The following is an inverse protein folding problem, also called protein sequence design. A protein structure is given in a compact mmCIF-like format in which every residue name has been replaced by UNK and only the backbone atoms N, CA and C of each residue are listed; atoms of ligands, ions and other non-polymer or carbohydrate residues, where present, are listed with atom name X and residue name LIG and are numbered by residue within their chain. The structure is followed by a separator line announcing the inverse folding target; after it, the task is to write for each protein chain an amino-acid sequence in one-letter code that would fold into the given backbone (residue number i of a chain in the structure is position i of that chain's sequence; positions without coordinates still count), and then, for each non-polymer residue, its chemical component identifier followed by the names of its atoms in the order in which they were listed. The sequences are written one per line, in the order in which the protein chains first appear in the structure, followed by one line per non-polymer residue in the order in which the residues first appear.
data_IF_801404071227
#
_entry.id   IF_801404071227
#
_cell.length_a   1.000
_cell.length_b   1.000
_cell.length_c   1.000
_cell.angle_alpha   90.00
_cell.angle_beta   90.00
_cell.angle_gamma   90.00
#
_symmetry.space_group_name_H-M   'P 1'
#
loop_
_entity.id
_entity.type
_entity.pdbx_description
1 polymer ?
#
# COMPACT_ATOMS: atom_id res chain seq x y z
N UNK A 1 4.85 0.93 -10.52
CA UNK A 1 3.82 1.81 -11.38
C UNK A 1 3.74 1.98 -12.83
N UNK A 2 3.55 1.21 -13.59
CA UNK A 2 3.43 1.02 -14.86
C UNK A 2 2.51 2.49 -15.56
N UNK A 3 2.78 2.40 -16.65
CA UNK A 3 2.29 3.87 -17.29
C UNK A 3 0.59 3.54 -17.36
N UNK A 4 0.14 2.37 -17.89
CA UNK A 4 -1.22 1.62 -17.92
C UNK A 4 -1.91 1.86 -16.34
N UNK A 5 -1.00 1.34 -15.25
CA UNK A 5 -1.50 1.63 -14.12
C UNK A 5 -1.71 2.90 -13.67
N UNK A 6 -1.03 3.99 -14.08
CA UNK A 6 -0.90 5.01 -13.87
C UNK A 6 -2.16 6.28 -14.46
N UNK A 7 -2.26 5.77 -15.43
CA UNK A 7 -3.42 6.14 -16.16
C UNK A 7 -4.82 6.20 -15.73
N UNK A 8 -5.11 4.26 -15.19
CA UNK A 8 -6.14 3.90 -14.63
C UNK A 8 -6.72 4.72 -13.15
N UNK A 9 -5.22 4.78 -12.53
CA UNK A 9 -5.45 5.37 -10.81
C UNK A 9 -5.62 6.85 -10.89
N UNK A 10 -5.17 7.94 -12.25
CA UNK A 10 -5.31 9.18 -12.29
C UNK A 10 -6.66 9.28 -12.82
N UNK A 11 -7.46 8.14 -14.00
CA UNK A 11 -8.83 8.73 -14.12
C UNK A 11 -9.66 8.26 -12.65
N UNK A 12 -9.70 6.98 -11.86
CA UNK A 12 -10.46 6.52 -10.83
C UNK A 12 -10.27 7.47 -9.82
N UNK A 13 -9.51 8.63 -9.87
CA UNK A 13 -8.70 9.60 -8.49
C UNK A 13 -9.87 10.51 -8.61
N UNK A 14 -10.37 10.56 -10.46
CA UNK A 14 -11.72 11.89 -10.37
C UNK A 14 -12.78 11.37 -10.17
N UNK A 15 -12.90 10.02 -9.52
CA UNK A 15 -13.88 9.60 -8.83
C UNK A 15 -14.08 8.90 -7.55
N UNK A 16 -13.71 9.76 -6.39
CA UNK A 16 -13.24 9.13 -5.68
C UNK A 16 -14.33 8.29 -4.99
N UNK A 17 -15.25 8.61 -4.76
CA UNK A 17 -16.94 7.43 -4.28
C UNK A 17 -17.68 6.86 -5.00
N UNK A 18 -17.12 6.51 -6.23
CA UNK A 18 -18.10 6.16 -7.15
C UNK A 18 -17.15 5.01 -8.24
N UNK A 19 -18.09 3.79 -8.05
CA UNK A 19 -17.57 2.77 -8.94
C UNK A 19 -17.69 3.10 -10.08
N UNK A 20 -16.68 3.20 -11.43
CA UNK A 20 -16.80 3.02 -12.70
C UNK A 20 -16.44 1.64 -13.10
N UNK A 21 -17.14 1.46 -14.58
CA UNK A 21 -17.09 0.18 -15.44
C UNK A 21 -15.80 -0.20 -15.70
N UNK A 22 -15.46 -0.89 -15.54
CA UNK A 22 -14.43 -1.37 -16.36
C UNK A 22 -13.98 -1.01 -17.85
N UNK A 23 -15.19 -1.04 -18.92
CA UNK A 23 -15.37 -0.67 -20.10
C UNK A 23 -15.12 0.87 -19.78
N UNK A 24 -15.32 1.84 -19.05
CA UNK A 24 -15.26 3.00 -19.09
C UNK A 24 -14.34 3.45 -19.15
N UNK A 25 -13.61 2.81 -17.96
CA UNK A 25 -11.89 2.92 -17.25
C UNK A 25 -11.09 3.10 -18.82
N UNK A 26 -11.04 1.73 -19.53
CA UNK A 26 -10.58 1.41 -20.97
C UNK A 26 -10.46 2.61 -21.54
N UNK A 27 -11.91 3.25 -22.60
CA UNK A 27 -12.33 3.98 -22.66
C UNK A 27 -11.63 5.92 -22.77
N UNK A 28 -11.78 5.95 -20.96
CA UNK A 28 -11.37 7.40 -20.54
C UNK A 28 -10.11 7.11 -20.61
N UNK A 29 -9.43 6.19 -19.64
CA UNK A 29 -7.97 6.39 -19.21
C UNK A 29 -6.74 6.19 -20.38
N UNK A 30 -7.26 5.28 -21.72
CA UNK A 30 -6.67 5.01 -22.50
C UNK A 30 -6.61 5.89 -23.81
N UNK A 31 -7.85 6.72 -23.75
CA UNK A 31 -8.22 7.71 -25.21
C UNK A 31 -8.70 7.01 -26.16
N UNK A 32 -9.05 7.16 -27.26
CA UNK A 32 -10.16 7.03 -27.94
C UNK A 32 -9.60 5.87 -28.87
N UNK A 33 -8.39 5.93 -29.70
CA UNK A 33 -7.22 5.33 -30.47
C UNK A 33 -7.25 3.94 -29.81
N UNK A 34 -6.73 3.87 -28.68
CA UNK A 34 -6.71 3.04 -27.65
C UNK A 34 -7.33 2.14 -27.51
N UNK A 35 -8.64 2.88 -27.31
CA UNK A 35 -9.80 1.67 -27.16
C UNK A 35 -10.59 1.28 -28.06
N UNK A 36 -10.43 1.24 -29.41
CA UNK A 36 -10.94 1.24 -30.74
C UNK A 36 -9.66 -0.24 -30.74
N UNK A 37 -8.03 -0.17 -30.42
CA UNK A 37 -7.85 -1.23 -30.84
C UNK A 37 -7.44 -2.25 -30.17
N UNK A 38 -7.96 -2.12 -28.70
CA UNK A 38 -7.87 -2.80 -27.62
C UNK A 38 -8.57 -2.45 -26.83
N UNK A 39 -10.11 -2.65 -26.75
CA UNK A 39 -11.18 -2.18 -25.93
C UNK A 39 -10.96 -2.74 -24.65
N UNK A 40 -10.57 -4.04 -24.20
CA UNK A 40 -10.04 -4.40 -23.25
C UNK A 40 -8.40 -4.40 -22.14
N UNK A 41 -7.75 -3.93 -23.39
CA UNK A 41 -6.11 -3.42 -22.67
C UNK A 41 -6.37 -2.95 -20.72
N UNK A 42 -7.28 -2.44 -20.30
CA UNK A 42 -7.67 -2.31 -19.21
C UNK A 42 -7.68 -3.69 -18.18
N UNK A 43 -7.89 -5.09 -18.79
CA UNK A 43 -8.66 -6.06 -17.45
C UNK A 43 -7.50 -6.68 -17.40
N UNK A 44 -6.28 -6.29 -17.99
CA UNK A 44 -5.37 -7.43 -17.50
C UNK A 44 -4.54 -6.43 -15.74
N UNK A 45 -4.72 -5.24 -16.30
CA UNK A 45 -4.54 -4.21 -15.69
C UNK A 45 -4.84 -3.87 -14.17
N UNK A 46 -6.18 -3.57 -14.51
CA UNK A 46 -7.38 -4.35 -13.31
C UNK A 46 -6.72 -5.45 -12.71
N UNK A 47 -6.89 -6.30 -12.96
CA UNK A 47 -6.54 -7.49 -12.01
C UNK A 47 -5.22 -7.41 -10.91
N UNK A 48 -4.22 -6.46 -11.68
CA UNK A 48 -2.47 -6.54 -10.75
C UNK A 48 -3.02 -5.74 -10.03
N UNK A 49 -4.04 -4.58 -10.18
CA UNK A 49 -4.21 -3.33 -9.16
C UNK A 49 -4.91 -3.90 -8.11
N UNK A 50 -6.06 -4.83 -8.51
CA UNK A 50 -6.71 -5.51 -7.74
C UNK A 50 -5.94 -6.19 -6.58
N UNK A 51 -4.87 -7.10 -6.84
CA UNK A 51 -4.08 -8.09 -6.21
C UNK A 51 -3.02 -7.18 -5.44
N UNK A 52 -2.78 -6.15 -5.84
CA UNK A 52 -2.13 -4.92 -4.89
C UNK A 52 -2.83 -3.67 -3.97
N UNK A 53 -4.12 -4.21 -4.01
CA UNK A 53 -5.11 -3.81 -3.18
C UNK A 53 -5.30 -2.05 -3.45
N UNK A 54 -4.49 -1.97 -4.91
CA UNK A 54 -4.71 -0.41 -5.12
C UNK A 54 -6.39 0.45 -5.56
N UNK A 55 -7.06 -0.72 -6.03
CA UNK A 55 -8.70 -0.70 -6.17
C UNK A 55 -9.55 -2.11 -6.06
N UNK A 56 -10.76 -1.58 -5.45
CA UNK A 56 -11.74 -2.45 -5.30
C UNK A 56 -12.79 -2.78 -6.46
N UNK A 57 -13.62 -4.34 -6.36
CA UNK A 57 -13.96 -4.32 -7.07
C UNK A 57 -15.48 -4.46 -6.52
N UNK A 58 -17.14 -4.22 -7.02
CA UNK A 58 -18.38 -4.76 -6.92
C UNK A 58 -18.39 -6.25 -7.11
N UNK A 59 -17.67 -6.73 -7.77
CA UNK A 59 -18.44 -8.12 -8.05
C UNK A 59 -18.65 -7.68 -9.87
N UNK A 60 -19.22 -7.02 -10.20
CA UNK A 60 -20.40 -6.69 -11.30
C UNK A 60 -18.87 -6.05 -12.48
N UNK A 61 -18.30 -5.98 -12.03
CA UNK A 61 -16.77 -5.18 -13.01
C UNK A 61 -17.43 -3.96 -12.89
N UNK A 62 -17.10 -3.45 -11.68
CA UNK A 62 -16.60 -1.55 -11.49
C UNK A 62 -16.35 -1.45 -10.25
N UNK A 63 -15.22 -0.62 -10.90
CA UNK A 63 -13.85 -0.70 -10.09
C UNK A 63 -13.80 0.70 -9.41
N UNK A 64 -13.31 0.84 -7.98
CA UNK A 64 -13.06 2.32 -7.27
C UNK A 64 -11.40 2.08 -7.00
N UNK A 65 -11.16 3.25 -6.55
CA UNK A 65 -9.69 3.87 -5.94
C UNK A 65 -10.32 3.18 -4.27
N UNK A 66 -9.07 2.13 -3.92
CA UNK A 66 -9.32 2.26 -2.17
C UNK A 66 -9.18 3.27 -1.52
N UNK A 67 -9.45 3.73 -0.40
CA UNK A 67 -9.37 5.11 0.51
C UNK A 67 -7.75 4.00 1.25
N UNK A 68 -7.00 5.91 0.97
CA UNK A 68 -5.75 5.83 1.97
C UNK A 68 -6.04 5.12 3.19
N UNK A 69 -7.14 5.59 3.79
CA UNK A 69 -7.40 4.26 5.04
C UNK A 69 -7.38 2.92 5.08
N UNK A 70 -8.00 2.26 4.55
CA UNK A 70 -7.91 1.03 3.61
C UNK A 70 -6.43 0.92 3.68
N UNK A 71 -5.63 1.51 2.90
CA UNK A 71 -4.34 1.19 2.91
C UNK A 71 -3.53 0.90 4.28
N UNK A 72 -3.95 2.03 5.27
CA UNK A 72 -3.26 2.09 6.17
C UNK A 72 -3.40 0.72 7.28
N UNK A 73 -4.86 0.55 7.38
CA UNK A 73 -4.95 -0.84 8.18
C UNK A 73 -4.37 -1.65 8.15
N UNK A 74 -3.51 -1.95 6.36
CA UNK A 74 -2.88 -3.36 6.50
C UNK A 74 -1.20 -2.91 6.62
N UNK A 75 -0.73 -1.27 6.33
CA UNK A 75 0.81 -0.73 7.12
C UNK A 75 0.37 -1.43 8.24
N UNK A 76 1.02 -2.55 8.62
CA UNK A 76 1.29 -2.64 11.13
C UNK A 76 1.06 -1.55 11.54
N UNK A 77 -0.26 -1.30 12.02
CA UNK A 77 -0.02 -0.27 13.28
C UNK A 77 1.21 -0.78 14.02
N UNK A 78 1.92 1.00 14.13
CA UNK A 78 2.89 1.05 14.75
C UNK A 78 2.62 1.20 16.42
N UNK A 79 3.08 0.12 17.36
CA UNK A 79 2.35 0.17 18.85
C UNK A 79 3.30 0.95 19.62
N UNK A 80 3.29 1.98 20.20
CA UNK A 80 3.72 2.56 20.86
C UNK A 80 4.57 1.26 22.35
N UNK A 81 5.57 1.55 22.83
CA UNK A 81 6.13 0.32 24.04
C UNK A 81 5.14 -0.08 25.50
N UNK A 82 4.50 1.42 25.28
CA UNK A 82 3.53 1.44 26.51
C UNK A 82 2.28 0.02 25.80
N UNK A 83 1.72 0.51 24.91
CA UNK A 83 0.15 -0.37 24.42
C UNK A 83 0.62 -1.69 23.93
N UNK A 84 2.13 -1.95 24.05
CA UNK A 84 3.00 -3.42 24.21
C UNK A 84 2.88 -4.27 25.76
N UNK A 85 2.96 -3.42 26.62
CA UNK A 85 2.74 -3.98 27.88
C UNK A 85 1.08 -3.98 28.52
N UNK A 86 0.44 -3.67 27.67
CA UNK A 86 -0.95 -3.47 27.94
C UNK A 86 -1.69 -5.07 27.49
N UNK A 87 -0.97 -4.84 26.52
CA UNK A 87 -1.40 -6.00 25.38
C UNK A 87 -0.68 -7.64 25.72
N UNK A 88 0.41 -7.43 25.99
CA UNK A 88 1.17 -8.87 26.99
C UNK A 88 0.15 -8.72 28.18
N UNK A 89 -0.20 -7.91 29.00
CA UNK A 89 -0.87 -8.24 30.18
C UNK A 89 -2.74 -8.59 30.03
N UNK A 90 -3.11 -8.63 28.30
CA UNK A 90 -4.58 -9.13 28.07
C UNK A 90 -4.00 -10.85 26.93
N UNK A 91 -2.97 -11.88 27.66
CA UNK A 91 -2.87 -12.42 27.12
C UNK A 91 -3.85 -13.45 25.50
N UNK A 92 -3.37 -12.38 24.19
CA UNK A 92 -4.10 -12.17 23.31
C UNK A 92 -3.15 -12.30 22.26
N UNK A 93 -2.42 -13.19 21.56
CA UNK A 93 -1.57 -13.55 20.34
C UNK A 93 -2.15 -12.72 19.30
N UNK A 94 -1.34 -11.47 18.67
CA UNK A 94 -2.16 -10.71 17.92
C UNK A 94 -0.54 -10.74 16.92
N UNK A 95 0.32 -11.50 17.07
CA UNK A 95 2.02 -11.80 16.63
C UNK A 95 1.26 -11.96 14.84
N UNK A 96 0.54 -12.96 14.39
CA UNK A 96 0.42 -12.83 12.72
C UNK A 96 -0.08 -11.89 12.21
N UNK A 97 -0.26 -10.67 13.05
CA UNK A 97 -0.66 -9.61 12.31
C UNK A 97 0.44 -7.98 12.19
N UNK A 98 1.74 -8.47 13.65
CA UNK A 98 2.70 -7.96 13.72
C UNK A 98 3.90 -8.26 12.65
N UNK A 99 4.42 -7.56 11.64
CA UNK A 99 5.62 -7.36 11.45
C UNK A 99 6.37 -6.22 12.46
N UNK A 100 7.22 -6.78 13.29
CA UNK A 100 7.95 -6.13 13.89
C UNK A 100 9.35 -5.98 13.49
N UNK A 101 10.07 -5.51 12.89
CA UNK A 101 11.70 -4.88 12.52
C UNK A 101 12.29 -4.87 13.95
N UNK A 102 12.96 -5.90 14.64
CA UNK A 102 13.80 -6.68 15.00
C UNK A 102 14.33 -5.05 15.15
N UNK A 103 14.51 -4.41 17.03
CA UNK A 103 15.28 -3.45 17.38
C UNK A 103 16.80 -3.68 17.30
N UNK A 104 17.37 -3.00 16.15
CA UNK A 104 18.93 -3.08 16.23
C UNK A 104 19.40 -2.30 17.73
N UNK A 105 20.43 -3.28 17.76
CA UNK A 105 20.94 -2.80 19.52
C UNK A 105 21.95 -1.92 18.98
N UNK A 106 21.77 -0.83 19.47
CA UNK A 106 23.37 0.31 19.82
C UNK A 106 23.61 -0.22 20.83
N UNK A 107 24.14 -1.54 20.98
CA UNK A 107 25.33 -1.65 21.84
C UNK A 107 26.61 -2.24 21.85
N UNK A 108 27.09 -1.41 21.20
CA UNK A 108 28.84 -1.51 20.87
C UNK A 108 29.57 -0.19 21.14
N UNK A 109 29.20 0.60 21.48
CA UNK A 109 30.16 2.26 21.26
C UNK A 109 31.48 1.06 22.21
N UNK A 110 32.11 1.19 20.97
CA UNK A 110 33.76 0.85 21.84
C UNK A 110 34.49 2.31 22.33
N UNK A 111 35.03 1.83 23.67
CA UNK A 111 35.49 2.58 23.81
C UNK A 111 37.13 2.96 23.48
N UNK A 112 37.21 3.91 22.66
CA UNK A 112 38.34 4.01 22.17
C UNK A 112 39.43 4.88 23.02
N UNK A 113 40.61 4.12 23.68
CA UNK A 113 41.25 4.58 24.38
C UNK A 113 42.45 4.66 23.56
N UNK A 114 42.72 6.10 23.57
CA UNK A 114 44.27 6.90 22.74
C UNK A 114 43.95 8.28 22.62
N UNK A 115 44.11 9.31 23.33
CA UNK A 115 45.93 9.23 23.39
C UNK A 115 45.97 10.49 24.29
N UNK A 116 47.27 10.81 25.19
CA UNK A 116 47.36 12.03 25.27
C UNK A 116 47.32 12.81 26.76
N UNK A 117 48.28 13.29 27.27
CA UNK A 117 48.36 14.69 27.71
C UNK A 117 49.72 15.33 27.65
N UNK A 118 49.94 16.21 26.61
CA UNK A 118 51.44 17.00 26.43
C UNK A 118 51.77 17.41 28.11
N UNK A 119 52.73 17.35 28.06
CA UNK A 119 54.07 18.47 28.43
C UNK A 119 55.42 17.88 28.52
#
# INVERSE_FOLDING_TARGET
MDADERAICDYLKSWPKQYVAGREIARRAGGKRRFQQEPQWAYPVLARLIEERLIETDGLGHFRLCRRDDQKKNKGRWLSPQMRRILERSEKDFSEVLQVPEPDDPASSEPSTEDSPSR
#
